data_IF_236847739219
#
_entry.id   IF_236847739219
#
_cell.length_a   1.000
_cell.length_b   1.000
_cell.length_c   1.000
_cell.angle_alpha   90.00
_cell.angle_beta   90.00
_cell.angle_gamma   90.00
#
_symmetry.space_group_name_H-M   'P 1'
#
loop_
_entity.id
_entity.type
_entity.pdbx_description
1 polymer ?
#
# COMPACT_ATOMS: atom_id res chain seq x y z
N UNK A 1 -27.72 3.19 9.14
CA UNK A 1 -26.20 2.10 9.24
C UNK A 1 -25.65 2.79 8.50
N UNK A 2 -23.90 3.13 9.21
CA UNK A 2 -23.09 4.16 8.60
C UNK A 2 -21.48 3.67 9.12
N UNK A 3 -21.36 2.10 9.20
CA UNK A 3 -20.24 1.68 9.59
C UNK A 3 -19.32 2.26 8.44
N UNK A 4 -19.43 1.54 7.03
CA UNK A 4 -18.36 1.05 6.31
C UNK A 4 -17.86 2.56 5.11
N UNK A 5 -18.17 3.97 5.69
CA UNK A 5 -17.94 4.53 4.87
C UNK A 5 -16.67 5.19 5.55
N UNK A 6 -16.49 5.23 7.11
CA UNK A 6 -15.10 5.44 7.78
C UNK A 6 -14.38 4.53 7.36
N UNK A 7 -14.32 3.14 7.42
CA UNK A 7 -13.11 2.34 7.06
C UNK A 7 -12.89 2.38 5.55
N UNK A 8 -13.57 2.18 4.67
CA UNK A 8 -13.14 2.62 3.25
C UNK A 8 -12.27 4.03 3.19
N UNK A 9 -12.83 5.07 3.98
CA UNK A 9 -11.95 6.86 3.70
C UNK A 9 -10.63 6.65 4.71
N UNK A 10 -10.69 5.54 5.68
CA UNK A 10 -9.02 5.87 6.09
C UNK A 10 -8.28 4.47 5.00
N UNK A 11 -9.04 3.86 4.49
CA UNK A 11 -8.24 2.65 3.38
C UNK A 11 -7.75 3.84 2.47
N UNK A 12 -8.95 4.69 1.82
CA UNK A 12 -8.04 5.33 0.77
C UNK A 12 -6.95 6.39 0.95
N UNK A 13 -7.12 7.09 2.44
CA UNK A 13 -6.34 7.79 2.67
C UNK A 13 -4.86 7.01 2.97
N UNK A 14 -5.11 6.11 3.53
CA UNK A 14 -4.04 5.17 3.53
C UNK A 14 -2.93 4.88 2.43
N UNK A 15 -3.79 4.23 1.27
CA UNK A 15 -3.72 4.07 -0.43
C UNK A 15 -3.50 4.95 -0.47
N UNK A 16 -3.59 6.67 -0.58
CA UNK A 16 -2.85 8.07 -1.12
C UNK A 16 -1.17 8.22 -0.50
N UNK A 17 -0.92 7.73 0.60
CA UNK A 17 0.39 7.15 1.43
C UNK A 17 1.27 6.42 0.57
N UNK A 18 0.47 5.46 -0.47
CA UNK A 18 1.59 4.28 -0.85
C UNK A 18 2.46 5.34 -2.06
N UNK A 19 3.35 6.40 -1.44
CA UNK A 19 4.19 6.75 -2.12
C UNK A 19 5.94 6.67 -1.54
N UNK A 20 6.54 5.57 -2.58
CA UNK A 20 8.04 5.80 -1.94
C UNK A 20 8.81 6.92 -2.84
N UNK A 21 9.76 7.64 -2.51
CA UNK A 21 9.99 8.52 -2.75
C UNK A 21 11.51 7.65 -2.96
N UNK A 22 12.46 8.68 -3.63
CA UNK A 22 13.85 8.54 -3.61
C UNK A 22 14.22 6.97 -4.44
N UNK A 23 13.54 5.91 -5.19
CA UNK A 23 13.66 5.10 -5.58
C UNK A 23 13.74 5.28 -7.01
N UNK A 24 15.03 5.90 -7.61
CA UNK A 24 15.20 5.69 -8.92
C UNK A 24 15.23 4.36 -9.69
N UNK A 25 14.56 3.39 -9.76
CA UNK A 25 14.94 2.11 -10.27
C UNK A 25 15.32 2.07 -11.88
N UNK A 26 15.55 3.38 -12.38
CA UNK A 26 16.44 3.06 -13.19
C UNK A 26 18.05 3.29 -13.21
N UNK A 27 18.33 3.46 -12.20
CA UNK A 27 19.81 3.58 -11.21
C UNK A 27 19.77 2.59 -10.72
N UNK A 28 18.75 2.13 -9.78
CA UNK A 28 19.06 0.60 -9.37
C UNK A 28 19.82 -0.64 -9.93
N UNK A 29 20.69 -0.60 -9.32
CA UNK A 29 21.24 -2.22 -10.11
C UNK A 29 20.36 -3.56 -10.11
N UNK A 30 20.24 -3.44 -11.43
CA UNK A 30 19.60 -5.05 -11.61
C UNK A 30 19.71 -6.10 -10.80
N UNK A 31 19.92 -5.95 -9.66
CA UNK A 31 19.93 -7.60 -9.01
C UNK A 31 18.36 -8.76 -8.72
N UNK A 32 18.47 -9.45 -8.95
CA UNK A 32 16.92 -10.36 -8.18
C UNK A 32 16.72 -9.71 -7.73
N UNK A 33 17.17 -9.26 -5.87
CA UNK A 33 16.74 -8.80 -4.64
C UNK A 33 16.15 -7.60 -5.03
N UNK A 34 16.42 -6.50 -5.73
CA UNK A 34 15.89 -5.34 -6.30
C UNK A 34 14.81 -5.54 -6.74
N UNK A 35 14.71 -6.41 -7.85
CA UNK A 35 13.44 -6.93 -8.98
C UNK A 35 12.31 -7.11 -7.98
N UNK A 36 12.69 -8.25 -6.82
CA UNK A 36 11.56 -8.84 -6.18
C UNK A 36 11.08 -7.86 -5.25
N UNK A 37 11.68 -7.03 -4.45
CA UNK A 37 11.21 -5.54 -3.42
C UNK A 37 10.54 -4.89 -4.65
N UNK A 38 10.88 -4.35 -5.81
CA UNK A 38 10.17 -3.94 -6.68
C UNK A 38 8.68 -3.80 -7.37
N UNK A 39 8.92 -5.78 -7.68
CA UNK A 39 7.39 -6.18 -7.79
C UNK A 39 6.25 -6.01 -6.34
N UNK A 40 6.91 -6.61 -5.07
CA UNK A 40 6.39 -6.67 -3.69
C UNK A 40 6.22 -5.42 -3.43
N UNK A 41 6.13 -3.72 -4.44
CA UNK A 41 5.89 -2.71 -4.26
C UNK A 41 4.59 -2.71 -5.32
N UNK A 42 4.72 -2.55 -6.06
CA UNK A 42 3.57 -2.68 -7.32
C UNK A 42 2.81 -4.04 -6.79
N UNK A 43 2.23 -5.04 -6.60
CA UNK A 43 1.94 -5.74 -5.86
C UNK A 43 0.94 -5.69 -4.28
N UNK A 44 1.70 -4.76 -3.63
CA UNK A 44 1.12 -4.16 -2.38
C UNK A 44 0.16 -3.47 -2.70
N UNK A 45 0.67 -2.45 -3.54
CA UNK A 45 -0.16 -0.94 -4.36
C UNK A 45 -1.39 -1.52 -4.58
N UNK A 46 -1.38 -2.53 -5.43
CA UNK A 46 -2.32 -2.90 -6.14
C UNK A 46 -3.56 -3.97 -5.16
N UNK A 47 -2.72 -4.74 -4.75
CA UNK A 47 -3.43 -5.63 -4.02
C UNK A 47 -4.54 -4.80 -2.65
N UNK A 48 -4.06 -3.39 -2.60
CA UNK A 48 -4.50 -2.80 -1.56
C UNK A 48 -5.82 -1.85 -1.89
N UNK A 49 -5.41 -1.07 -3.57
CA UNK A 49 -6.02 -0.66 -4.34
C UNK A 49 -7.53 -1.43 -4.72
N UNK A 50 -7.23 -2.70 -5.24
CA UNK A 50 -8.47 -3.66 -5.70
C UNK A 50 -9.22 -4.26 -4.74
N UNK A 51 -8.82 -4.36 -3.58
CA UNK A 51 -9.38 -4.49 -2.16
C UNK A 51 -10.37 -3.50 -1.91
N UNK A 52 -9.95 -2.46 -2.00
CA UNK A 52 -10.86 -0.97 -2.02
C UNK A 52 -11.88 -0.68 -2.58
N UNK A 53 -11.24 -1.32 -3.98
CA UNK A 53 -12.54 -1.10 -5.42
C UNK A 53 -13.64 -2.68 -4.88
N UNK A 54 -13.10 -3.76 -4.50
CA UNK A 54 -13.62 -4.48 -4.34
C UNK A 54 -14.75 -4.29 -3.11
N UNK A 55 -14.08 -3.96 -2.15
CA UNK A 55 -14.82 -3.69 -0.73
C UNK A 55 -16.26 -2.44 -1.07
N UNK A 56 -15.85 -1.29 -2.13
CA UNK A 56 -16.52 -0.45 -2.54
C UNK A 56 -17.80 -1.26 -3.86
N UNK A 57 -17.50 -2.05 -4.14
CA UNK A 57 -18.54 -2.40 -4.97
C UNK A 57 -19.55 -3.61 -4.60
N UNK A 58 -18.64 -4.78 -3.48
CA UNK A 58 -19.42 -5.63 -3.10
C UNK A 58 -19.46 -5.32 -1.41
N UNK A 59 -20.00 -4.94 -0.65
CA UNK A 59 -19.92 -3.51 0.82
C UNK A 59 -20.30 -5.10 1.48
N UNK A 60 -20.73 -6.42 1.30
CA UNK A 60 -21.38 -7.42 1.99
C UNK A 60 -20.46 -8.99 1.99
N UNK A 61 -18.88 -9.05 1.63
CA UNK A 61 -18.25 -10.29 1.46
C UNK A 61 -16.78 -10.45 2.13
N UNK A 62 -16.79 -8.82 2.90
CA UNK A 62 -14.88 -8.51 3.71
C UNK A 62 -15.15 -9.22 5.12
N UNK A 63 -15.10 -10.44 5.47
CA UNK A 63 -14.94 -11.12 7.07
C UNK A 63 -13.84 -9.88 7.19
N UNK A 64 -12.82 -9.25 7.01
CA UNK A 64 -12.02 -8.44 7.28
C UNK A 64 -12.13 -6.68 7.08
N UNK A 65 -11.82 -6.18 7.71
CA UNK A 65 -12.04 -4.75 7.71
C UNK A 65 -10.96 -4.06 6.26
N UNK A 66 -11.65 -3.41 5.34
CA UNK A 66 -10.81 -2.82 4.41
C UNK A 66 -9.25 -2.39 4.76
N UNK A 67 -9.32 -1.36 6.25
CA UNK A 67 -8.47 -0.66 6.50
C UNK A 67 -7.35 -1.59 7.04
N UNK A 68 -7.71 -2.50 7.98
CA UNK A 68 -6.30 -3.44 8.44
C UNK A 68 -5.86 -4.38 7.07
N UNK A 69 -6.65 -4.67 6.17
CA UNK A 69 -5.73 -4.97 4.66
C UNK A 69 -5.03 -4.31 3.90
N UNK A 70 -5.69 -2.85 4.13
CA UNK A 70 -4.94 -2.20 3.28
C UNK A 70 -3.43 -1.67 4.50
N UNK A 71 -3.87 -1.41 5.32
CA UNK A 71 -2.61 -1.32 6.57
C UNK A 71 -1.65 -2.61 6.47
N UNK A 72 -1.30 -3.59 6.62
CA UNK A 72 -1.26 -4.61 6.23
C UNK A 72 -0.37 -4.93 4.62
N UNK A 73 -1.08 -4.09 3.78
CA UNK A 73 -0.36 -4.24 2.34
C UNK A 73 0.31 -3.02 2.86
N UNK A 74 0.44 -1.81 3.27
CA UNK A 74 1.43 -0.75 3.95
C UNK A 74 2.04 -0.89 4.48
N UNK A 75 2.08 -1.78 5.30
CA UNK A 75 3.52 -2.69 6.22
C UNK A 75 4.70 -3.10 4.69
N UNK A 76 4.08 -4.25 4.23
CA UNK A 76 4.39 -4.92 3.22
C UNK A 76 5.10 -3.62 2.04
N UNK A 77 4.74 -2.65 1.67
CA UNK A 77 4.76 -1.92 1.08
C UNK A 77 5.97 -0.66 1.32
N UNK A 78 5.88 -0.25 2.71
CA UNK A 78 6.76 0.35 3.60
C UNK A 78 8.44 -0.26 3.68
N UNK A 79 8.31 -2.06 3.98
CA UNK A 79 9.59 -2.83 3.79
C UNK A 79 9.94 -2.76 2.85
N UNK A 80 9.00 -3.13 1.53
CA UNK A 80 9.77 -3.42 -0.23
C UNK A 80 10.45 -1.86 -0.60
N UNK A 81 10.24 -0.73 -0.13
CA UNK A 81 10.72 0.69 -0.15
C UNK A 81 11.73 0.75 0.56
N UNK A 82 11.86 0.50 1.72
CA UNK A 82 13.38 0.60 2.55
C UNK A 82 14.42 0.10 2.01
N UNK A 83 13.58 -1.26 1.53
CA UNK A 83 14.83 -2.64 1.17
C UNK A 83 15.67 -1.90 0.00
N UNK A 84 14.47 -0.80 -1.02
CA UNK A 84 14.90 -0.65 -2.28
C UNK A 84 16.18 0.63 -1.75
N UNK A 85 16.30 0.91 -0.56
CA UNK A 85 16.82 2.47 -0.21
C UNK A 85 16.30 3.61 -0.59
N UNK A 86 14.73 3.34 -1.00
CA UNK A 86 13.58 4.21 -0.93
C UNK A 86 13.18 4.77 0.48
N UNK A 87 12.57 6.33 0.03
CA UNK A 87 12.05 7.03 1.42
C UNK A 87 10.15 7.32 1.37
N UNK A 88 9.45 7.24 2.56
CA UNK A 88 8.25 7.42 2.57
C UNK A 88 8.69 9.13 2.59
N UNK A 89 7.59 9.78 2.17
CA UNK A 89 7.17 10.74 2.37
C UNK A 89 6.92 11.13 3.78
N UNK A 90 8.11 11.53 4.73
CA UNK A 90 7.67 11.60 6.46
C UNK A 90 6.39 12.06 6.50
N UNK A 91 4.89 10.94 6.61
CA UNK A 91 3.79 11.74 6.91
C UNK A 91 4.11 12.43 7.99
N UNK A 92 4.50 13.77 8.72
CA UNK A 92 4.73 14.48 9.71
C UNK A 92 4.06 13.52 10.47
N UNK A 93 5.25 13.27 11.33
CA UNK A 93 5.21 12.56 13.11
C UNK A 93 5.07 13.87 13.83
N UNK A 94 4.04 14.11 14.56
CA UNK A 94 4.48 15.10 15.72
C UNK A 94 5.41 14.51 16.45
#
# INVERSE_FOLDING_TARGET
MFGNSQELKRAEQLLAQFECHNIETALMTHSAINSYHEHALVAARQKASRYVEQYREDEQQSSLAVDEIVQQQYQLYTAACQSLGGIFPKAEQP
#
